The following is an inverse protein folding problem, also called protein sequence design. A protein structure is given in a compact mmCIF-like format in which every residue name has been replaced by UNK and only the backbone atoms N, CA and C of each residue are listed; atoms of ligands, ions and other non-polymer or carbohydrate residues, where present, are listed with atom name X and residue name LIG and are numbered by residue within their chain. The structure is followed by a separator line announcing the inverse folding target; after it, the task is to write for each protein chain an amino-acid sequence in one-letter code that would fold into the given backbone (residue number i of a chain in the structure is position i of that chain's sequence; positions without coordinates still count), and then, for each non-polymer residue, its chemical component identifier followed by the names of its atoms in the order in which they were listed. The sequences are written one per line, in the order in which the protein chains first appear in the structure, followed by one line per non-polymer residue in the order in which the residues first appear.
data_IF_135287066215
#
_entry.id   IF_135287066215
#
_cell.length_a   1.000
_cell.length_b   1.000
_cell.length_c   1.000
_cell.angle_alpha   90.00
_cell.angle_beta   90.00
_cell.angle_gamma   90.00
#
_symmetry.space_group_name_H-M   'P 1'
#
loop_
_entity.id
_entity.type
_entity.pdbx_description
1 polymer ?
#
# COMPACT_ATOMS: atom_id res chain seq x y z
N UNK A 1 -5.54 17.81 32.94
CA UNK A 1 -5.38 17.70 31.96
C UNK A 1 -4.49 16.96 31.23
N UNK A 2 -4.49 16.11 30.87
CA UNK A 2 -3.43 15.26 30.02
C UNK A 2 -2.78 16.46 28.64
N UNK A 3 -1.51 16.59 28.69
CA UNK A 3 -1.16 16.83 27.96
C UNK A 3 -1.36 16.36 26.21
N UNK A 4 -1.79 17.54 25.41
CA UNK A 4 -1.91 17.10 23.92
C UNK A 4 0.02 16.71 23.82
N UNK A 5 -0.83 15.66 23.57
CA UNK A 5 0.38 15.39 22.48
C UNK A 5 -0.05 15.65 21.14
N UNK A 6 1.05 16.64 20.92
CA UNK A 6 1.00 16.94 19.06
C UNK A 6 1.61 15.47 18.19
N UNK A 7 0.70 15.34 17.58
CA UNK A 7 0.93 14.53 16.53
C UNK A 7 2.44 14.86 15.56
N UNK A 8 3.25 14.00 15.38
CA UNK A 8 4.41 14.46 14.94
C UNK A 8 4.57 13.25 13.41
N UNK A 9 4.46 13.97 12.10
CA UNK A 9 4.57 13.47 10.55
C UNK A 9 5.91 13.80 10.32
N UNK A 10 6.65 12.85 9.77
CA UNK A 10 8.14 13.04 9.14
C UNK A 10 7.48 12.98 7.25
N UNK A 11 6.87 14.07 6.73
CA UNK A 11 6.71 14.18 5.22
C UNK A 11 7.46 13.25 4.21
N UNK A 12 9.00 13.22 4.77
CA UNK A 12 9.80 12.81 3.84
C UNK A 12 10.21 11.22 3.79
N UNK A 13 10.05 11.09 5.08
CA UNK A 13 10.06 9.61 5.63
C UNK A 13 8.85 9.03 5.41
N UNK A 14 7.60 9.45 5.30
CA UNK A 14 6.54 8.92 5.36
C UNK A 14 6.16 8.71 3.69
N UNK A 15 6.34 9.49 2.98
CA UNK A 15 6.99 9.56 1.29
C UNK A 15 7.58 8.29 0.67
N UNK A 16 9.08 8.27 1.23
CA UNK A 16 9.60 7.01 1.06
C UNK A 16 8.91 5.77 1.50
N UNK A 17 8.62 5.63 2.75
CA UNK A 17 7.65 4.23 3.12
C UNK A 17 6.16 3.95 1.98
N UNK A 18 5.93 4.80 1.48
CA UNK A 18 4.78 4.77 0.67
C UNK A 18 5.44 4.42 -0.92
N UNK A 19 6.47 5.06 -1.12
CA UNK A 19 7.35 4.37 -2.38
C UNK A 19 7.42 2.81 -1.81
N UNK A 20 8.01 2.71 -1.14
CA UNK A 20 8.66 1.09 -1.28
C UNK A 20 7.16 0.27 -0.48
N UNK A 21 6.37 0.45 0.13
CA UNK A 21 4.99 -0.11 -0.45
C UNK A 21 4.58 0.27 -1.71
N UNK A 22 4.07 1.06 -2.42
CA UNK A 22 3.86 1.13 -3.93
C UNK A 22 4.67 0.26 -4.96
N UNK A 23 5.93 -0.36 -4.50
CA UNK A 23 6.66 -0.76 -4.87
C UNK A 23 6.26 -2.55 -4.79
N UNK A 24 6.28 -2.86 -3.50
CA UNK A 24 5.83 -4.18 -2.73
C UNK A 24 4.25 -4.81 -3.32
N UNK A 25 3.69 -3.31 -3.65
CA UNK A 25 2.05 -3.64 -4.25
C UNK A 25 2.36 -4.48 -5.56
N UNK A 26 3.19 -4.29 -6.35
CA UNK A 26 3.07 -4.47 -7.57
C UNK A 26 3.60 -6.33 -7.64
N UNK A 27 2.35 -6.58 -8.15
CA UNK A 27 1.82 -8.34 -8.38
C UNK A 27 1.75 -8.87 -9.64
N UNK A 28 2.35 -9.73 -9.88
CA UNK A 28 2.29 -10.81 -11.14
C UNK A 28 1.46 -12.08 -10.64
N UNK A 29 0.34 -12.62 -11.54
CA UNK A 29 -0.29 -13.56 -11.37
C UNK A 29 0.72 -14.76 -11.53
N UNK A 30 1.08 -15.91 -10.65
CA UNK A 30 1.66 -17.25 -11.42
C UNK A 30 1.02 -17.64 -12.54
N UNK A 31 1.31 -18.41 -13.57
CA UNK A 31 0.98 -18.85 -14.48
C UNK A 31 0.82 -20.61 -14.05
N UNK A 32 -0.50 -20.93 -15.01
CA UNK A 32 -1.14 -22.02 -14.52
C UNK A 32 -0.52 -22.99 -14.97
N UNK A 33 -0.75 -24.38 -13.96
CA UNK A 33 0.05 -25.78 -14.72
C UNK A 33 -0.65 -26.33 -15.78
N UNK A 34 0.18 -26.66 -16.72
CA UNK A 34 -0.55 -27.72 -17.59
C UNK A 34 -1.15 -28.72 -17.71
N UNK A 35 -1.92 -29.09 -18.19
CA UNK A 35 -2.83 -30.14 -17.78
C UNK A 35 -2.22 -31.31 -18.76
N UNK A 36 -1.93 -32.42 -18.00
CA UNK A 36 -1.43 -33.52 -18.32
C UNK A 36 -2.20 -34.60 -19.38
N UNK A 37 -1.69 -35.49 -19.94
CA UNK A 37 -2.31 -36.19 -21.03
C UNK A 37 -3.07 -37.43 -20.21
N UNK A 38 -2.33 -37.63 -19.13
CA UNK A 38 -2.15 -39.01 -18.20
C UNK A 38 -3.41 -38.49 -17.01
N UNK A 39 -4.73 -39.39 -17.50
CA UNK A 39 -6.23 -38.95 -16.76
C UNK A 39 -5.81 -39.21 -15.35
N UNK A 40 -4.46 -40.19 -14.67
CA UNK A 40 -4.65 -40.54 -13.37
C UNK A 40 -4.17 -38.80 -12.80
N UNK A 41 -3.18 -38.22 -13.55
CA UNK A 41 -2.79 -36.85 -12.46
C UNK A 41 -3.59 -36.04 -13.27
N UNK A 42 -4.11 -36.27 -13.94
CA UNK A 42 -5.47 -34.52 -14.39
C UNK A 42 -5.83 -34.42 -13.27
N UNK A 43 -6.70 -35.14 -12.28
CA UNK A 43 -7.25 -34.94 -11.26
C UNK A 43 -6.58 -33.94 -10.02
N UNK A 44 -5.18 -34.59 -10.35
CA UNK A 44 -4.33 -33.72 -8.98
C UNK A 44 -3.92 -31.98 -9.42
N UNK A 45 -3.86 -32.34 -10.69
CA UNK A 45 -3.32 -31.03 -11.32
C UNK A 45 -4.80 -29.74 -11.25
N UNK A 46 -5.64 -30.14 -11.68
CA UNK A 46 -6.65 -29.73 -11.19
C UNK A 46 -7.22 -29.17 -10.31
N UNK A 47 -7.26 -29.87 -9.08
CA UNK A 47 -6.76 -29.37 -7.75
C UNK A 47 -5.96 -28.46 -7.39
N UNK A 48 -4.68 -28.75 -8.23
CA UNK A 48 -3.47 -27.29 -8.24
C UNK A 48 -3.60 -26.74 -8.41
N UNK A 49 -3.93 -26.26 -9.30
CA UNK A 49 -4.84 -25.36 -10.71
C UNK A 49 -5.68 -24.47 -9.76
N UNK A 50 -6.73 -25.09 -9.02
CA UNK A 50 -7.77 -24.43 -7.98
C UNK A 50 -7.08 -23.86 -6.82
N UNK A 51 -6.34 -24.42 -6.26
CA UNK A 51 -5.49 -23.87 -5.37
C UNK A 51 -4.70 -22.61 -5.42
N UNK A 52 -4.12 -22.96 -6.77
CA UNK A 52 -3.13 -21.57 -7.12
C UNK A 52 -4.13 -20.44 -7.34
N UNK A 53 -5.23 -20.85 -7.96
CA UNK A 53 -6.26 -19.62 -8.28
C UNK A 53 -7.08 -19.22 -7.83
N UNK A 54 -7.18 -19.45 -6.22
CA UNK A 54 -7.74 -19.01 -4.89
C UNK A 54 -6.49 -18.80 -4.22
N UNK A 55 -5.22 -18.73 -4.26
CA UNK A 55 -4.28 -18.26 -3.85
C UNK A 55 -3.83 -16.53 -4.20
N UNK A 56 -3.81 -17.11 -5.83
CA UNK A 56 -3.40 -15.82 -6.69
C UNK A 56 -4.77 -15.03 -6.08
N UNK A 57 -6.27 -14.77 -6.29
CA UNK A 57 -7.11 -14.12 -5.65
C UNK A 57 -7.01 -13.24 -4.93
N UNK A 58 -6.35 -14.22 -3.67
CA UNK A 58 -6.17 -14.02 -2.39
C UNK A 58 -4.92 -12.81 -2.57
N UNK A 59 -3.74 -13.28 -3.25
CA UNK A 59 -2.98 -12.34 -3.00
C UNK A 59 -3.11 -10.72 -3.56
N UNK A 60 -3.63 -10.90 -5.00
CA UNK A 60 -4.33 -9.85 -5.77
C UNK A 60 -4.82 -8.76 -4.86
N UNK A 61 -5.82 -9.35 -3.64
CA UNK A 61 -6.58 -8.17 -2.87
C UNK A 61 -5.51 -7.81 -2.21
N UNK A 62 -4.70 -8.52 -1.36
CA UNK A 62 -3.46 -7.72 -0.18
C UNK A 62 -2.98 -6.86 -1.35
N UNK A 63 -1.63 -7.58 -2.47
CA UNK A 63 -1.42 -6.51 -3.20
C UNK A 63 -2.74 -5.02 -3.39
N UNK A 64 -3.31 -4.92 -3.56
CA UNK A 64 -4.43 -3.93 -3.90
C UNK A 64 -4.59 -3.42 -2.57
N UNK A 65 -4.75 -4.04 -1.29
CA UNK A 65 -4.78 -3.28 -0.34
C UNK A 65 -3.50 -2.34 -0.26
N UNK A 66 -2.26 -3.33 0.07
CA UNK A 66 -0.78 -2.46 -0.08
C UNK A 66 -0.59 -1.12 -0.82
N UNK A 67 -1.23 -1.13 -2.00
CA UNK A 67 -0.99 0.05 -3.15
C UNK A 67 -2.58 0.88 -2.18
N UNK A 68 -3.21 -0.14 -1.95
CA UNK A 68 -4.24 1.49 -1.34
C UNK A 68 -3.45 2.43 -0.26
N UNK A 69 -2.91 1.50 1.16
CA UNK A 69 -1.79 2.41 1.96
C UNK A 69 -0.72 2.86 1.63
N UNK A 70 -0.25 2.42 0.19
CA UNK A 70 1.08 3.58 -0.59
C UNK A 70 0.33 4.49 -0.67
N UNK A 71 -0.74 4.80 -1.24
CA UNK A 71 -1.58 5.95 -1.89
C UNK A 71 -2.01 7.00 -0.64
N UNK A 72 -2.13 6.03 0.71
CA UNK A 72 -2.97 7.11 1.52
C UNK A 72 -1.87 8.11 1.96
N UNK A 73 -0.21 6.81 2.58
CA UNK A 73 0.95 7.42 2.91
C UNK A 73 1.06 8.65 2.21
N UNK A 74 0.86 8.53 0.49
CA UNK A 74 1.45 9.79 0.06
C UNK A 74 0.33 11.31 0.06
N UNK A 75 -0.70 10.66 -0.04
CA UNK A 75 -1.79 11.47 0.87
C UNK A 75 -1.30 12.05 2.24
N UNK A 76 -0.77 11.66 3.52
CA UNK A 76 -0.85 12.05 4.84
C UNK A 76 0.39 12.93 4.21
N UNK A 77 1.48 12.59 3.58
CA UNK A 77 2.48 13.22 3.71
C UNK A 77 2.76 14.93 3.07
N UNK A 78 1.26 14.54 2.21
CA UNK A 78 1.12 16.10 1.62
C UNK A 78 -0.15 16.87 2.48
N UNK A 79 -0.70 16.23 2.97
CA UNK A 79 -1.17 16.85 3.82
C UNK A 79 -0.94 17.84 5.32
N UNK A 80 0.39 16.98 5.69
CA UNK A 80 1.13 17.15 6.75
C UNK A 80 1.74 18.27 6.01
N UNK A 81 2.21 18.45 4.87
CA UNK A 81 3.44 19.86 4.34
C UNK A 81 2.23 21.03 4.26
N UNK A 82 1.35 20.74 3.56
CA UNK A 82 0.14 21.82 3.37
C UNK A 82 0.11 22.39 4.38
N UNK A 83 -0.17 21.57 6.01
CA UNK A 83 -0.59 21.95 7.14
C UNK A 83 0.77 22.84 8.02
N UNK A 84 1.90 22.42 7.93
CA UNK A 84 2.84 22.76 8.24
C UNK A 84 3.01 24.71 7.35
N UNK A 85 3.09 24.46 6.80
CA UNK A 85 2.49 25.69 5.48
C UNK A 85 2.06 26.16 5.88
N UNK A 86 0.81 25.98 5.82
CA UNK A 86 0.11 27.20 6.37
C UNK A 86 -0.07 27.53 7.98
N UNK A 87 0.37 26.77 8.47
CA UNK A 87 0.67 27.22 9.80
C UNK A 87 1.74 28.60 10.08
N UNK A 88 2.91 28.12 9.27
CA UNK A 88 3.99 28.99 9.02
C UNK A 88 3.73 30.26 8.30
N UNK A 89 2.82 30.10 7.62
CA UNK A 89 1.97 31.71 6.93
C UNK A 89 0.85 32.36 7.96
N UNK A 90 0.16 32.20 8.62
CA UNK A 90 -0.14 32.57 9.73
C UNK A 90 0.83 33.09 10.95
N UNK A 91 1.32 32.35 11.40
CA UNK A 91 2.35 32.83 12.34
C UNK A 91 3.33 34.22 11.90
N UNK A 92 3.53 34.08 10.37
CA UNK A 92 4.37 35.02 9.71
C UNK A 92 3.43 36.54 9.87
N UNK A 93 2.43 36.07 9.68
CA UNK A 93 0.93 36.62 9.55
C UNK A 93 1.16 38.11 10.83
N UNK A 94 1.31 36.84 11.61
CA UNK A 94 1.45 37.44 13.47
C UNK A 94 2.20 38.44 13.39
N UNK A 95 3.35 38.55 12.88
CA UNK A 95 4.64 39.53 13.19
C UNK A 95 4.76 40.46 12.27
N UNK A 96 4.33 40.44 11.53
CA UNK A 96 4.13 42.10 10.87
C UNK A 96 2.74 42.92 11.07
N UNK A 97 2.42 42.64 12.40
CA UNK A 97 0.94 43.35 12.79
C UNK A 97 1.61 44.10 13.95
#
# INVERSE_FOLDING_TARGET
MSPLSTFEVDPEHTRSLARDLDEASQFHAPEHAAMPEDPTVADFVTILNQAIANLTARSEQLHADTAHIARAGFALADAAETTDNAAGQAFNGFQVS
#
